data_IF_243094026242
#
_entry.id   IF_243094026242
#
_cell.length_a   1.000
_cell.length_b   1.000
_cell.length_c   1.000
_cell.angle_alpha   90.00
_cell.angle_beta   90.00
_cell.angle_gamma   90.00
#
_symmetry.space_group_name_H-M   'P 1'
#
loop_
_entity.id
_entity.type
_entity.pdbx_description
1 polymer ?
#
# COMPACT_ATOMS: atom_id res chain seq x y z
N UNK A 1 3.67 8.89 -19.92
CA UNK A 1 4.66 8.16 -19.93
C UNK A 1 5.96 8.51 -19.20
N UNK A 2 6.86 9.07 -19.62
CA UNK A 2 7.83 9.46 -18.44
C UNK A 2 7.92 9.69 -17.02
N UNK A 3 6.91 10.00 -16.63
CA UNK A 3 6.29 10.14 -15.28
C UNK A 3 6.17 8.39 -14.80
N UNK A 4 5.75 8.22 -15.45
CA UNK A 4 5.02 6.76 -14.88
C UNK A 4 6.60 5.38 -14.96
N UNK A 5 7.23 6.01 -16.03
CA UNK A 5 8.82 5.09 -15.98
C UNK A 5 9.86 5.58 -14.89
N UNK A 6 9.66 6.62 -14.72
CA UNK A 6 10.63 7.62 -13.89
C UNK A 6 10.20 6.78 -12.45
N UNK A 7 8.96 6.82 -12.07
CA UNK A 7 8.57 6.71 -10.40
C UNK A 7 8.57 4.95 -10.75
N UNK A 8 8.48 4.55 -11.39
CA UNK A 8 8.58 3.12 -11.56
C UNK A 8 10.27 2.44 -11.31
N UNK A 9 11.13 3.50 -12.24
CA UNK A 9 12.79 3.15 -12.15
C UNK A 9 12.94 3.63 -10.95
N UNK A 10 12.59 4.76 -10.03
CA UNK A 10 12.59 4.83 -9.05
C UNK A 10 12.34 3.81 -8.06
N UNK A 11 11.24 3.51 -7.77
CA UNK A 11 10.41 2.19 -6.96
C UNK A 11 11.57 0.99 -7.26
N UNK A 12 11.61 0.14 -8.40
CA UNK A 12 13.15 -0.79 -8.80
C UNK A 12 14.00 -0.40 -7.72
N UNK A 13 14.46 0.51 -7.95
CA UNK A 13 15.72 1.05 -7.36
C UNK A 13 15.81 0.62 -6.14
N UNK A 14 14.75 0.89 -4.92
CA UNK A 14 14.87 0.95 -3.52
C UNK A 14 14.10 -0.70 -2.50
N UNK A 15 12.80 -1.13 -3.59
CA UNK A 15 12.24 -2.49 -3.41
C UNK A 15 13.25 -3.49 -3.41
N UNK A 16 13.59 -4.17 -2.36
CA UNK A 16 14.36 -5.13 -2.16
C UNK A 16 13.99 -6.09 -3.42
N UNK A 17 14.86 -7.14 -4.13
CA UNK A 17 14.20 -7.71 -5.47
C UNK A 17 14.21 -8.82 -4.31
N UNK A 18 14.24 -9.32 -3.25
CA UNK A 18 13.46 -10.22 -2.59
C UNK A 18 11.51 -10.37 -2.13
N UNK A 19 12.02 -8.73 -2.34
CA UNK A 19 10.19 -8.56 -2.01
C UNK A 19 9.40 -8.67 -3.11
N UNK A 20 9.98 -8.28 -4.29
CA UNK A 20 9.11 -8.27 -5.71
C UNK A 20 8.39 -8.95 -6.55
N UNK A 21 8.45 -10.55 -5.39
CA UNK A 21 7.63 -11.40 -5.75
C UNK A 21 6.46 -11.48 -4.47
N UNK A 22 5.69 -10.38 -5.48
CA UNK A 22 4.11 -9.92 -5.07
C UNK A 22 2.81 -10.89 -5.81
N UNK A 23 2.44 -11.23 -4.89
CA UNK A 23 1.28 -12.05 -4.94
C UNK A 23 -0.34 -11.77 -5.22
N UNK A 24 -0.42 -10.11 -4.28
CA UNK A 24 -1.02 -9.24 -4.32
C UNK A 24 -0.97 -8.36 -4.21
N UNK A 25 -2.32 -7.30 -4.70
CA UNK A 25 -2.70 -6.09 -4.46
C UNK A 25 -4.13 -5.70 -4.52
N UNK A 26 -4.07 -4.81 -2.90
CA UNK A 26 -5.35 -4.83 -1.72
C UNK A 26 -5.14 -2.94 -2.07
N UNK A 27 -6.06 -2.24 -2.54
CA UNK A 27 -6.39 -1.02 -2.86
C UNK A 27 -7.19 -0.87 -1.88
N UNK A 28 -7.13 -0.16 -0.97
CA UNK A 28 -8.29 0.68 -0.07
C UNK A 28 -8.83 1.97 -0.04
N UNK A 29 -9.40 3.08 -0.14
CA UNK A 29 -10.09 4.39 0.32
C UNK A 29 -8.81 5.30 -1.09
N UNK A 30 -9.72 4.50 -1.98
CA UNK A 30 -9.17 5.49 -3.90
C UNK A 30 -9.84 6.53 -4.15
N UNK A 31 -10.78 6.69 -3.37
CA UNK A 31 -11.99 7.99 -3.78
C UNK A 31 -12.66 7.79 -4.94
N UNK A 32 -13.32 8.75 -5.32
CA UNK A 32 -14.17 8.45 -6.53
C UNK A 32 -13.73 8.69 -8.10
N UNK A 33 -12.92 7.58 -7.94
CA UNK A 33 -12.65 7.58 -9.67
C UNK A 33 -12.88 7.58 -10.89
N UNK A 34 -14.48 8.28 -10.96
CA UNK A 34 -14.74 9.01 -12.11
C UNK A 34 -15.20 10.11 -11.61
N UNK A 35 -15.35 11.12 -10.67
CA UNK A 35 -14.98 12.65 -10.46
C UNK A 35 -14.20 12.77 -10.14
N UNK A 36 -12.80 12.04 -9.50
CA UNK A 36 -11.79 12.73 -8.86
C UNK A 36 -10.38 12.63 -9.61
N UNK A 37 -10.17 13.68 -10.10
CA UNK A 37 -8.74 13.88 -10.98
C UNK A 37 -7.19 13.24 -9.97
N UNK A 38 -7.57 12.97 -8.80
CA UNK A 38 -6.45 12.55 -7.88
C UNK A 38 -6.56 11.41 -7.94
N UNK A 39 -8.25 10.74 -7.48
CA UNK A 39 -8.19 9.20 -7.84
C UNK A 39 -7.78 8.37 -9.11
N UNK A 40 -8.05 9.55 -10.15
CA UNK A 40 -7.45 8.70 -11.67
C UNK A 40 -6.28 8.56 -11.51
N UNK A 41 -5.12 9.67 -10.76
CA UNK A 41 -3.89 9.70 -11.13
C UNK A 41 -3.30 8.20 -10.39
N UNK A 42 -3.80 8.22 -8.56
CA UNK A 42 -3.50 6.98 -8.30
C UNK A 42 -3.95 5.98 -8.46
N UNK A 43 -5.45 5.36 -9.52
CA UNK A 43 -5.48 4.45 -10.48
C UNK A 43 -4.67 4.16 -11.28
N UNK A 44 -3.76 5.22 -11.62
CA UNK A 44 -3.08 4.73 -13.19
C UNK A 44 -1.73 4.78 -12.66
N UNK A 45 -1.34 4.79 -11.32
CA UNK A 45 0.13 4.25 -10.32
C UNK A 45 -0.47 3.26 -10.08
N UNK A 46 -1.36 2.86 -9.53
CA UNK A 46 -1.59 1.55 -8.93
C UNK A 46 -1.63 0.34 -10.49
N UNK A 47 -2.38 0.90 -11.97
CA UNK A 47 -2.40 -0.15 -12.88
C UNK A 47 -0.67 -0.08 -13.01
N UNK A 48 -0.20 1.05 -13.34
CA UNK A 48 1.69 0.91 -13.68
C UNK A 48 2.72 0.57 -13.11
N UNK A 49 2.26 0.44 -11.27
CA UNK A 49 3.28 -1.03 -10.39
C UNK A 49 2.39 -1.74 -10.60
N UNK A 50 1.08 -2.48 -10.98
CA UNK A 50 0.82 -4.07 -11.22
C UNK A 50 1.38 -4.08 -12.69
N UNK A 51 1.55 -3.46 -13.63
CA UNK A 51 2.32 -3.92 -14.77
C UNK A 51 4.22 -4.54 -14.49
N UNK A 52 4.56 -3.14 -13.61
CA UNK A 52 6.31 -3.23 -12.66
C UNK A 52 6.51 -5.18 -12.38
N UNK A 53 5.18 -5.24 -11.31
CA UNK A 53 5.75 -6.31 -10.46
C UNK A 53 5.68 -7.79 -10.99
N UNK A 54 4.40 -7.48 -12.50
CA UNK A 54 4.59 -8.78 -13.17
C UNK A 54 5.71 -9.11 -13.97
N UNK A 55 6.23 -7.87 -14.52
CA UNK A 55 7.84 -7.88 -15.16
C UNK A 55 8.84 -8.43 -14.07
N UNK A 56 9.10 -8.12 -12.77
CA UNK A 56 9.84 -8.32 -12.40
C UNK A 56 9.30 -10.17 -11.36
N UNK A 57 8.41 -10.36 -11.28
CA UNK A 57 7.88 -12.03 -10.98
C UNK A 57 8.13 -12.85 -11.93
N UNK A 58 8.92 -12.44 -13.03
CA UNK A 58 9.06 -13.54 -13.65
C UNK A 58 7.79 -14.86 -14.53
N UNK A 59 6.69 -14.83 -13.92
CA UNK A 59 5.59 -15.11 -14.46
C UNK A 59 4.83 -14.44 -15.45
N UNK A 60 5.43 -15.44 -17.09
CA UNK A 60 4.67 -15.12 -17.86
C UNK A 60 3.43 -15.42 -18.00
N UNK A 61 2.64 -14.07 -18.13
CA UNK A 61 1.20 -14.33 -18.58
C UNK A 61 0.05 -13.84 -18.31
N UNK A 62 0.20 -13.55 -16.55
CA UNK A 62 -0.88 -13.62 -15.21
C UNK A 62 -0.50 -12.29 -14.62
N UNK A 63 -1.29 -11.33 -14.70
CA UNK A 63 -1.55 -9.86 -13.64
C UNK A 63 -1.51 -10.40 -12.13
N UNK A 64 -0.64 -9.39 -11.38
CA UNK A 64 -1.03 -9.93 -10.48
C UNK A 64 -2.53 -10.02 -9.89
N UNK A 65 -3.06 -10.25 -9.57
CA UNK A 65 -4.42 -9.90 -8.47
C UNK A 65 -4.45 -9.16 -7.65
N UNK A 66 -5.35 -8.01 -8.03
CA UNK A 66 -5.59 -6.84 -7.77
C UNK A 66 -7.01 -6.69 -7.15
N UNK A 67 -7.33 -6.62 -6.01
CA UNK A 67 -8.65 -6.02 -5.68
C UNK A 67 -8.60 -4.62 -4.85
N UNK A 68 -10.31 -4.21 -4.97
CA UNK A 68 -10.12 -2.29 -4.43
C UNK A 68 -11.67 -2.64 -3.52
N UNK A 69 -11.65 -1.67 -2.60
CA UNK A 69 -12.97 -1.33 -1.66
C UNK A 69 -12.08 0.07 -1.47
N UNK A 70 -13.00 1.05 -1.72
CA UNK A 70 -13.70 2.41 -1.22
C UNK A 70 -15.37 2.11 -0.54
N UNK A 71 -15.73 2.59 0.71
CA UNK A 71 -16.72 2.99 0.65
C UNK A 71 -17.74 3.73 0.16
N UNK A 72 -16.96 4.89 -0.66
CA UNK A 72 -18.20 6.15 -1.40
C UNK A 72 -18.12 5.53 -2.95
N UNK A 73 -17.23 4.33 -3.34
CA UNK A 73 -17.57 3.49 -5.00
C UNK A 73 -18.41 3.41 -4.85
N UNK A 74 -18.99 3.87 -6.14
CA UNK A 74 -20.80 3.72 -6.93
C UNK A 74 -20.29 3.09 -8.21
N UNK A 75 -21.56 2.66 -8.72
CA UNK A 75 -21.37 1.48 -9.87
C UNK A 75 -20.67 2.35 -11.18
N UNK A 76 -20.57 3.50 -11.62
CA UNK A 76 -19.72 3.91 -12.38
C UNK A 76 -18.24 3.85 -12.08
N UNK A 77 -17.77 3.83 -10.40
CA UNK A 77 -16.19 3.63 -10.41
C UNK A 77 -16.01 2.18 -10.82
N UNK A 78 -17.14 0.96 -10.12
CA UNK A 78 -16.94 0.07 -10.37
C UNK A 78 -16.64 -0.16 -12.02
N UNK A 79 -17.66 0.13 -12.66
CA UNK A 79 -17.35 -0.05 -14.22
C UNK A 79 -15.94 0.13 -14.77
N UNK A 80 -14.99 1.30 -14.65
CA UNK A 80 -13.79 1.82 -14.11
C UNK A 80 -13.23 1.07 -13.77
N UNK A 81 -13.30 0.46 -12.37
CA UNK A 81 -12.36 -0.31 -12.08
C UNK A 81 -12.30 -1.89 -13.05
N UNK A 82 -13.55 -2.33 -13.31
CA UNK A 82 -13.28 -3.38 -13.91
C UNK A 82 -12.68 -3.31 -15.32
N UNK A 83 -13.15 -2.64 -16.10
CA UNK A 83 -12.43 -2.28 -17.26
C UNK A 83 -10.83 -2.75 -17.25
N UNK A 84 -10.33 -2.62 -16.32
CA UNK A 84 -8.69 -2.45 -15.87
C UNK A 84 -8.41 -3.86 -15.01
N UNK A 85 -9.45 -5.09 -15.18
CA UNK A 85 -9.21 -5.93 -13.73
C UNK A 85 -8.69 -5.94 -12.46
N UNK A 86 -9.23 -4.67 -11.81
CA UNK A 86 -9.36 -4.60 -10.51
C UNK A 86 -10.69 -5.22 -10.04
N UNK A 87 -10.79 -6.39 -9.26
CA UNK A 87 -11.82 -6.69 -8.79
C UNK A 87 -12.42 -6.35 -7.34
N UNK A 88 -13.80 -6.10 -6.98
CA UNK A 88 -14.52 -5.97 -5.75
C UNK A 88 -13.87 -7.31 -4.68
N UNK A 89 -13.21 -6.26 -3.64
CA UNK A 89 -13.72 -7.01 -2.17
C UNK A 89 -14.54 -6.36 -1.17
N UNK A 90 -15.48 -5.80 -1.89
CA UNK A 90 -16.64 -5.82 -0.99
C UNK A 90 -17.57 -6.54 0.02
N UNK A 91 -17.72 -7.77 -0.21
CA UNK A 91 -18.11 -8.93 0.15
C UNK A 91 -17.33 -10.06 1.06
N UNK A 92 -16.25 -9.92 1.17
CA UNK A 92 -14.96 -10.18 2.14
C UNK A 92 -15.06 -8.99 3.45
N UNK A 93 -15.15 -10.24 4.64
CA UNK A 93 -14.93 -9.43 5.96
C UNK A 93 -13.54 -8.50 5.72
N UNK A 94 -13.95 -7.52 6.68
CA UNK A 94 -13.08 -5.72 6.54
C UNK A 94 -11.85 -6.56 7.06
N UNK A 95 -11.69 -7.58 8.20
CA UNK A 95 -10.34 -8.16 8.50
C UNK A 95 -9.56 -9.14 7.37
N UNK A 96 -10.31 -9.71 6.93
CA UNK A 96 -9.73 -10.29 5.99
C UNK A 96 -9.10 -9.62 4.46
N UNK A 97 -9.76 -8.61 4.18
CA UNK A 97 -8.84 -6.94 3.15
C UNK A 97 -7.77 -6.81 3.94
N UNK A 98 -7.58 -7.13 5.26
CA UNK A 98 -6.13 -6.26 6.06
C UNK A 98 -5.47 -7.57 6.22
N UNK A 99 -5.63 -9.13 5.99
CA UNK A 99 -4.41 -9.86 6.49
C UNK A 99 -3.57 -10.25 5.15
N UNK A 100 -2.50 -9.98 5.50
CA UNK A 100 -1.51 -10.25 4.18
C UNK A 100 -0.87 -11.85 4.12
N UNK A 101 -1.45 -12.85 3.94
CA UNK A 101 -1.24 -14.16 4.02
C UNK A 101 -0.15 -14.40 3.17
N UNK A 102 -0.41 -13.84 2.12
CA UNK A 102 1.00 -14.06 1.16
C UNK A 102 1.42 -12.58 1.39
N UNK A 103 2.96 -12.51 0.17
CA UNK A 103 3.37 -11.27 0.00
C UNK A 103 2.24 -10.07 -0.54
N UNK A 104 1.91 -9.27 0.09
CA UNK A 104 0.90 -8.29 -0.54
C UNK A 104 1.40 -6.66 -0.33
N UNK A 105 1.00 -6.25 -1.42
CA UNK A 105 1.08 -4.53 -1.30
C UNK A 105 -0.41 -4.06 -0.57
N UNK A 106 -0.37 -3.33 0.19
CA UNK A 106 -1.64 -2.48 0.41
C UNK A 106 -1.39 -0.98 -0.31
N UNK A 107 -2.44 -0.39 -0.96
CA UNK A 107 -2.42 0.90 -1.76
C UNK A 107 -3.41 1.82 -0.74
N UNK A 108 -2.92 2.50 0.37
CA UNK A 108 -4.10 2.72 0.84
C UNK A 108 -4.16 4.65 0.93
N UNK A 109 -3.59 5.33 -0.30
CA UNK A 109 -3.85 6.25 -0.64
C UNK A 109 -4.54 7.55 0.26
N UNK A 110 -5.51 7.45 0.70
CA UNK A 110 -6.60 7.89 1.74
C UNK A 110 -7.03 7.56 2.99
N UNK A 111 -6.71 6.67 3.49
CA UNK A 111 -7.05 5.93 4.63
C UNK A 111 -6.58 7.04 5.94
N UNK A 112 -7.45 6.40 7.08
CA UNK A 112 -7.12 7.01 8.30
C UNK A 112 -6.21 6.07 8.80
N UNK A 113 -5.69 6.93 9.69
CA UNK A 113 -5.07 6.40 10.60
C UNK A 113 -5.37 5.23 11.36
N UNK A 114 -6.23 5.18 11.88
CA UNK A 114 -7.04 3.68 12.65
C UNK A 114 -7.11 2.44 11.58
N UNK A 115 -7.31 2.63 10.23
CA UNK A 115 -7.43 1.19 9.60
C UNK A 115 -6.03 1.28 9.28
N UNK A 116 -4.63 2.11 8.95
CA UNK A 116 -3.29 1.72 9.22
C UNK A 116 -2.92 1.11 10.35
N UNK A 117 -3.65 1.17 11.57
CA UNK A 117 -3.38 0.62 13.14
C UNK A 117 -3.92 -0.85 12.77
N UNK A 118 -5.13 -0.84 12.36
CA UNK A 118 -5.46 -2.17 11.98
C UNK A 118 -5.11 -3.13 11.16
N UNK A 119 -4.81 -2.53 10.05
CA UNK A 119 -3.64 -3.54 9.76
C UNK A 119 -2.25 -4.07 10.10
N UNK A 120 -1.52 -3.25 10.42
CA UNK A 120 -0.67 -4.04 11.36
C UNK A 120 -0.65 -4.27 12.45
N UNK A 121 -2.15 -4.34 13.51
CA UNK A 121 -2.41 -5.39 14.74
C UNK A 121 -2.95 -5.95 13.69
N UNK A 122 -3.55 -6.54 13.02
CA UNK A 122 -3.53 -7.89 12.65
C UNK A 122 -2.71 -8.99 12.13
N UNK A 123 -1.97 -8.26 11.12
CA UNK A 123 -0.28 -8.76 10.63
C UNK A 123 0.09 -8.91 11.71
N UNK A 124 0.49 -8.44 12.66
CA UNK A 124 1.43 -8.70 13.85
C UNK A 124 1.32 -9.96 14.48
N UNK A 125 -0.44 -10.05 14.92
CA UNK A 125 -1.12 -10.63 15.72
C UNK A 125 -1.17 -12.37 15.03
N UNK A 126 -0.92 -12.00 13.71
CA UNK A 126 -1.34 -13.23 12.82
C UNK A 126 0.23 -14.00 11.57
N UNK A 127 1.23 -13.09 12.60
CA UNK A 127 3.02 -12.89 12.53
C UNK A 127 2.77 -13.37 10.66
N UNK A 128 2.42 -12.16 10.57
CA UNK A 128 2.37 -11.91 8.74
C UNK A 128 2.73 -10.40 8.03
N UNK A 129 3.08 -9.79 9.26
CA UNK A 129 3.81 -8.13 9.50
C UNK A 129 4.95 -8.24 8.15
N UNK A 130 5.65 -9.25 8.17
CA UNK A 130 6.74 -9.34 7.30
C UNK A 130 6.38 -9.36 5.25
N UNK A 131 5.06 -10.11 5.49
CA UNK A 131 4.18 -10.17 3.69
C UNK A 131 3.64 -8.94 3.62
N UNK A 132 3.82 -7.76 4.25
CA UNK A 132 3.13 -6.27 4.06
C UNK A 132 3.66 -5.57 3.33
N UNK A 133 3.50 -4.78 2.39
CA UNK A 133 4.01 -3.75 1.92
C UNK A 133 3.18 -2.87 1.50
N UNK A 134 3.54 -1.88 2.73
CA UNK A 134 1.95 -1.03 2.20
C UNK A 134 2.24 0.50 1.66
N UNK A 135 1.85 0.69 0.84
CA UNK A 135 1.87 2.21 0.33
C UNK A 135 0.68 3.21 0.57
N UNK A 136 1.57 4.24 1.38
CA UNK A 136 0.35 5.21 2.20
C UNK A 136 0.83 6.29 2.55
N UNK A 137 0.08 6.98 3.49
CA UNK A 137 1.01 7.90 4.47
C UNK A 137 2.33 7.59 5.24
N UNK A 138 3.20 8.38 5.13
CA UNK A 138 4.13 8.16 5.57
C UNK A 138 4.04 8.47 7.04
N UNK A 139 4.32 6.75 7.94
CA UNK A 139 3.82 6.92 9.33
C UNK A 139 5.03 7.27 10.05
N UNK A 140 6.65 7.67 9.29
CA UNK A 140 7.51 7.88 9.93
C UNK A 140 7.32 9.59 10.01
N UNK A 141 6.68 10.25 9.28
CA UNK A 141 6.04 11.76 9.59
C UNK A 141 5.18 11.87 11.05
N UNK A 142 4.79 10.72 11.74
CA UNK A 142 3.91 10.59 12.85
C UNK A 142 5.31 10.73 14.35
N UNK A 143 6.62 10.47 13.98
CA UNK A 143 7.39 11.17 14.67
C UNK A 143 8.27 12.20 15.13
N UNK A 144 7.56 13.12 14.27
CA UNK A 144 8.14 14.44 14.26
C UNK A 144 6.84 15.10 14.57
N UNK A 145 5.76 14.63 14.90
CA UNK A 145 4.28 15.64 15.56
C UNK A 145 3.90 14.84 16.71
N UNK A 146 4.20 13.41 16.99
CA UNK A 146 3.47 12.98 18.21
C UNK A 146 4.70 13.25 19.47
N UNK A 147 4.58 13.55 20.88
CA UNK A 147 5.45 12.71 21.51
C UNK A 147 4.86 11.33 21.42
N UNK A 148 6.31 10.49 21.67
CA UNK A 148 5.97 9.12 21.50
C UNK A 148 4.85 8.72 22.32
N UNK A 149 4.73 9.07 23.57
CA UNK A 149 3.12 8.64 24.38
C UNK A 149 1.89 8.77 23.80
N UNK A 150 2.03 10.12 23.00
CA UNK A 150 0.31 10.12 22.20
C UNK A 150 0.02 8.59 21.33
N UNK A 151 1.17 8.93 19.69
CA UNK A 151 1.38 7.96 19.15
C UNK A 151 1.24 6.43 19.64
N UNK A 152 1.87 6.02 20.90
CA UNK A 152 1.93 4.67 21.48
C UNK A 152 0.36 4.49 22.01
N UNK A 153 -0.84 5.60 22.45
CA UNK A 153 -2.17 5.29 23.37
C UNK A 153 -2.57 4.80 21.93
N UNK A 154 -2.70 5.56 21.05
CA UNK A 154 -3.44 5.96 19.86
C UNK A 154 -3.55 4.82 18.74
N UNK A 155 -2.19 4.42 18.57
CA UNK A 155 -1.82 3.67 17.43
C UNK A 155 -0.62 2.70 18.37
N UNK A 156 -0.87 2.05 19.03
CA UNK A 156 -0.06 0.87 19.54
C UNK A 156 0.90 0.32 18.97
N UNK A 157 0.49 -0.35 17.48
CA UNK A 157 1.10 -1.55 16.66
C UNK A 157 1.79 -0.65 15.58
N UNK A 158 1.54 0.47 15.41
CA UNK A 158 2.09 1.46 14.22
C UNK A 158 3.21 2.16 15.05
N UNK A 159 3.60 2.28 16.23
CA UNK A 159 4.16 2.63 17.88
C UNK A 159 5.43 1.51 17.86
N UNK A 160 4.76 0.22 18.10
CA UNK A 160 5.58 -0.78 18.35
C UNK A 160 6.47 -1.19 16.96
N UNK A 161 6.21 -1.09 15.79
CA UNK A 161 6.39 -1.03 14.04
C UNK A 161 7.33 -0.13 13.72
N UNK A 162 7.20 0.95 14.02
CA UNK A 162 8.01 1.88 13.58
C UNK A 162 9.77 1.83 13.55
N UNK A 163 10.27 1.78 14.64
CA UNK A 163 11.50 1.21 14.67
C UNK A 163 12.31 0.24 14.14
N UNK A 164 10.89 -0.37 13.53
CA UNK A 164 11.73 -1.95 12.38
C UNK A 164 11.48 -1.76 11.25
N UNK A 165 10.41 -0.46 10.93
CA UNK A 165 9.87 -0.02 9.49
C UNK A 165 10.79 0.85 8.63
N UNK A 166 11.22 0.10 7.37
CA UNK A 166 11.94 0.81 6.08
C UNK A 166 10.61 1.53 5.68
N UNK A 167 10.79 2.84 5.17
CA UNK A 167 10.19 3.95 4.90
C UNK A 167 10.95 4.62 3.66
N UNK A 168 10.40 4.48 2.55
CA UNK A 168 11.15 5.06 1.02
C UNK A 168 10.09 6.14 0.80
N UNK A 169 10.12 7.13 0.70
CA UNK A 169 8.90 8.49 0.29
C UNK A 169 9.00 7.97 -1.52
N UNK A 170 7.48 8.34 -1.54
CA UNK A 170 7.09 8.78 -3.19
C UNK A 170 7.37 10.18 -3.42
N UNK A 171 8.03 10.15 -4.30
CA UNK A 171 8.38 11.97 -4.90
C UNK A 171 6.69 12.84 -5.11
N UNK A 172 6.30 13.42 -4.32
CA UNK A 172 4.97 14.55 -4.56
C UNK A 172 5.17 14.73 -6.24
N UNK A 173 3.67 14.70 -6.56
CA UNK A 173 2.90 14.99 -7.84
C UNK A 173 3.35 16.31 -8.05
N UNK A 174 4.06 16.58 -9.24
CA UNK A 174 4.03 18.13 -9.77
C UNK A 174 2.62 18.71 -9.69
N UNK A 175 2.58 20.30 -9.59
CA UNK A 175 1.52 21.10 -9.54
C UNK A 175 0.88 21.03 -11.13
N UNK A 176 -0.37 20.80 -11.11
CA UNK A 176 -1.22 21.20 -10.20
C UNK A 176 -1.85 20.10 -9.16
N UNK A 177 -1.34 18.67 -9.71
CA UNK A 177 -1.81 17.10 -8.97
C UNK A 177 -1.23 16.61 -8.08
N UNK A 178 -0.67 17.57 -7.52
CA UNK A 178 -0.27 17.36 -5.90
C UNK A 178 -1.08 16.84 -4.98
N UNK A 179 -2.33 16.74 -4.85
CA UNK A 179 -2.97 16.08 -4.46
C UNK A 179 -3.32 14.67 -4.57
N UNK A 180 -3.19 13.97 -5.65
CA UNK A 180 -2.07 12.28 -6.13
C UNK A 180 -1.62 11.71 -5.04
N UNK A 181 -0.33 12.45 -4.61
CA UNK A 181 0.58 11.96 -3.71
C UNK A 181 1.13 13.09 -3.02
N UNK A 182 0.29 12.81 -1.86
CA UNK A 182 0.94 14.17 -0.62
C UNK A 182 1.62 13.00 0.75
N UNK A 183 3.36 13.25 0.86
CA UNK A 183 3.70 12.60 1.99
C UNK A 183 3.28 11.25 1.94
N UNK A 184 3.21 10.66 0.69
CA UNK A 184 3.27 8.83 0.72
C UNK A 184 4.70 8.40 0.50
N UNK A 185 4.67 6.96 1.19
CA UNK A 185 5.85 6.22 1.36
C UNK A 185 5.27 4.84 1.21
N UNK A 186 6.79 4.20 0.46
CA UNK A 186 6.62 2.72 0.85
C UNK A 186 7.11 2.20 1.74
N UNK A 187 6.66 1.49 2.69
CA UNK A 187 6.74 1.22 4.08
C UNK A 187 6.82 -0.77 3.99
N UNK A 188 7.40 -0.59 4.50
CA UNK A 188 7.50 -2.68 5.26
C UNK A 188 8.37 -2.80 6.35
N UNK A 189 8.05 -3.74 7.40
CA UNK A 189 9.18 -4.16 8.12
C UNK A 189 10.10 -5.07 7.64
N UNK A 190 10.87 -4.20 8.02
CA UNK A 190 12.91 -4.94 7.97
C UNK A 190 12.42 -6.60 8.80
N UNK A 191 13.04 -7.55 8.32
CA UNK A 191 13.20 -8.34 8.32
C UNK A 191 14.13 -8.38 9.55
N UNK A 192 13.65 -9.05 11.11
CA UNK A 192 14.60 -9.42 11.66
C UNK A 192 16.09 -10.84 10.90
N UNK A 193 17.17 -9.62 11.40
CA UNK A 193 18.24 -10.95 11.22
C UNK A 193 17.75 -12.43 11.78
N UNK A 194 18.00 -13.45 11.36
CA UNK A 194 17.65 -14.65 11.57
C UNK A 194 17.90 -15.31 12.35
N UNK A 195 19.25 -14.67 13.35
CA UNK A 195 19.33 -14.81 14.91
C UNK A 195 18.34 -14.57 15.58
N UNK A 196 17.40 -13.78 15.29
CA UNK A 196 16.28 -13.26 16.32
C UNK A 196 14.69 -13.59 16.44
N UNK A 197 15.25 -14.89 15.18
CA UNK A 197 13.59 -15.44 15.25
C UNK A 197 13.72 -16.92 16.12
N UNK A 198 13.35 -16.44 17.15
CA UNK A 198 13.90 -17.35 18.19
C UNK A 198 12.00 -18.61 17.87
N UNK A 199 12.61 -19.78 18.01
CA UNK A 199 11.29 -21.15 18.02
C UNK A 199 10.09 -20.69 18.44
#
# INVERSE_FOLDING_TARGET
>A
MAIATDCLSHVRSFIPHERLNIQKIVCLGLGPVRDSRAAQLQLAFLLLLREVLVETSGTSGDQVPTVAFDPIFDEDDWAVLSNYSVLSCKDAEEDDRLVASQSTVFFMPHCERTLYEKLWSLNSLRDTSHNVILIGNDHQLYDMSATDSHLAAEAPSIARLLPRLKCYPIPDAPKPMTEAFQSQAFQWVADAPAAERLP
#
